data_IF_342979578052
#
_entry.id   IF_342979578052
#
_cell.length_a   1.000
_cell.length_b   1.000
_cell.length_c   1.000
_cell.angle_alpha   90.00
_cell.angle_beta   90.00
_cell.angle_gamma   90.00
#
_symmetry.space_group_name_H-M   'P 1'
#
loop_
_entity.id
_entity.type
_entity.pdbx_description
1 polymer ?
#
# COMPACT_ATOMS: atom_id res chain seq x y z
N UNK A 1 -1.95 -4.14 1.48
CA UNK A 1 -2.84 -3.67 1.99
C UNK A 1 -3.14 -2.24 2.05
N UNK A 2 -4.35 -1.44 2.35
CA UNK A 2 -4.24 -0.23 2.75
C UNK A 2 -4.91 0.22 3.78
N UNK A 3 -5.17 1.27 4.82
CA UNK A 3 -5.61 1.23 6.12
C UNK A 3 -7.19 2.27 5.90
N UNK A 4 -7.87 2.01 6.95
CA UNK A 4 -8.49 3.12 6.56
C UNK A 4 -8.27 4.80 6.79
N UNK A 5 -9.27 5.73 7.00
CA UNK A 5 -8.29 6.88 6.57
C UNK A 5 -8.03 7.26 8.35
N UNK A 6 -8.48 6.87 9.24
CA UNK A 6 -7.69 6.88 10.69
C UNK A 6 -6.13 5.68 10.62
N UNK A 7 -6.17 5.44 10.11
CA UNK A 7 -4.81 3.89 9.78
C UNK A 7 -5.04 2.84 10.59
N UNK A 8 -3.91 2.54 10.33
CA UNK A 8 -3.87 1.24 11.41
C UNK A 8 -3.55 1.36 12.90
N UNK A 9 -4.11 0.94 13.82
CA UNK A 9 -3.42 1.00 15.33
C UNK A 9 -2.18 0.04 15.77
N UNK A 10 -1.15 0.38 16.47
CA UNK A 10 0.07 -0.32 16.63
C UNK A 10 0.11 -1.84 16.67
N UNK A 11 -1.26 -2.09 17.39
CA UNK A 11 -1.33 -3.69 17.30
C UNK A 11 -1.54 -4.26 15.98
N UNK A 12 -2.80 -3.62 15.52
CA UNK A 12 -2.62 -4.27 14.03
C UNK A 12 -1.35 -3.53 13.09
N UNK A 13 -0.91 -2.17 13.29
CA UNK A 13 0.39 -2.39 12.33
C UNK A 13 1.48 -4.03 12.40
N UNK A 14 1.65 -4.25 14.00
CA UNK A 14 2.58 -5.04 14.58
C UNK A 14 2.26 -6.43 13.86
N UNK A 15 0.66 -6.82 13.90
CA UNK A 15 0.31 -8.09 13.46
C UNK A 15 0.42 -8.27 11.85
N UNK A 16 0.01 -6.66 11.02
CA UNK A 16 0.22 -7.19 9.77
C UNK A 16 1.33 -7.59 9.21
N UNK A 17 3.02 -6.32 9.96
CA UNK A 17 3.87 -6.40 9.64
C UNK A 17 4.60 -8.21 10.08
N UNK A 18 4.01 -8.68 11.08
CA UNK A 18 4.30 -10.03 11.26
C UNK A 18 3.63 -11.33 10.24
N UNK A 19 3.29 -11.13 9.52
CA UNK A 19 2.45 -11.70 8.10
C UNK A 19 3.52 -12.23 7.32
N UNK A 20 3.81 -13.77 6.81
CA UNK A 20 4.89 -13.88 6.08
C UNK A 20 4.75 -12.89 4.84
N UNK A 21 3.21 -12.75 4.04
CA UNK A 21 2.95 -12.33 2.59
C UNK A 21 3.09 -10.61 2.96
N UNK A 22 3.29 -10.16 3.92
CA UNK A 22 3.21 -8.57 4.16
C UNK A 22 4.54 -8.10 4.16
N UNK A 23 4.69 -7.09 2.85
CA UNK A 23 6.19 -6.10 2.75
C UNK A 23 5.78 -4.97 3.02
N UNK A 24 5.97 -3.81 3.99
CA UNK A 24 6.00 -2.63 3.78
C UNK A 24 6.69 -1.74 2.86
N UNK A 25 5.82 -0.67 2.11
CA UNK A 25 6.25 -0.12 1.27
C UNK A 25 6.05 1.26 1.27
N UNK A 26 6.65 2.45 0.80
CA UNK A 26 6.41 3.91 1.08
C UNK A 26 6.41 4.48 -0.48
N UNK A 27 4.94 5.06 -1.08
CA UNK A 27 4.86 5.92 -2.23
C UNK A 27 5.36 6.83 -2.13
N UNK A 28 6.74 7.46 -2.12
CA UNK A 28 7.25 8.58 -2.21
C UNK A 28 7.15 8.90 -0.37
N UNK A 29 7.46 10.49 -0.26
CA UNK A 29 7.67 11.23 0.84
C UNK A 29 6.33 12.08 1.27
N UNK A 30 5.81 12.14 0.77
CA UNK A 30 3.84 12.53 0.55
C UNK A 30 2.77 10.96 1.18
N UNK A 31 2.42 12.02 2.46
CA UNK A 31 0.97 10.83 2.91
C UNK A 31 0.04 11.14 1.99
N UNK A 32 0.18 10.14 1.26
CA UNK A 32 -0.98 10.07 0.61
C UNK A 32 -2.55 9.40 0.94
N UNK A 33 -3.99 9.69 1.30
CA UNK A 33 -5.30 9.87 1.24
C UNK A 33 -5.02 8.27 0.92
N UNK A 34 -6.22 7.41 1.75
CA UNK A 34 -6.67 6.03 1.65
C UNK A 34 -6.84 5.75 0.14
N UNK A 35 -7.86 6.75 -0.92
CA UNK A 35 -8.20 6.65 -2.17
C UNK A 35 -6.90 6.89 -2.86
N UNK A 36 -6.48 7.29 -2.20
CA UNK A 36 -5.14 7.98 -3.14
C UNK A 36 -3.97 7.14 -3.78
N UNK A 37 -3.54 6.47 -2.18
CA UNK A 37 -2.71 6.02 -1.92
C UNK A 37 -3.22 4.02 -2.67
N UNK A 38 -4.48 3.59 -2.96
CA UNK A 38 -4.81 2.78 -3.55
C UNK A 38 -4.82 3.09 -5.08
N UNK A 39 -5.21 3.72 -5.51
CA UNK A 39 -5.41 4.06 -6.88
C UNK A 39 -3.49 4.30 -7.29
N UNK A 40 -3.05 4.87 -6.64
CA UNK A 40 -1.60 5.30 -7.09
C UNK A 40 -0.80 3.81 -6.67
N UNK A 41 -0.92 3.27 -5.85
CA UNK A 41 -0.05 1.58 -5.44
C UNK A 41 -0.61 1.29 -7.17
N UNK A 42 -1.61 0.56 -6.99
CA UNK A 42 -2.41 -0.09 -8.06
C UNK A 42 -1.30 0.49 -9.64
N UNK A 43 -1.62 1.50 -9.88
CA UNK A 43 -1.31 2.14 -11.52
C UNK A 43 0.39 1.83 -11.16
N UNK A 44 0.93 2.19 -10.32
CA UNK A 44 2.53 1.62 -9.91
C UNK A 44 2.59 0.34 -10.42
N UNK A 45 1.72 -0.17 -9.73
CA UNK A 45 1.98 -2.26 -10.15
C UNK A 45 1.98 -2.31 -11.77
N UNK A 46 0.76 -2.04 -11.89
CA UNK A 46 0.31 -2.13 -12.95
C UNK A 46 1.34 -1.71 -14.31
N UNK A 47 2.20 -0.74 -14.18
CA UNK A 47 3.16 0.15 -14.92
C UNK A 47 4.23 -0.84 -14.69
N UNK A 48 4.83 -1.44 -13.88
CA UNK A 48 6.00 -1.96 -13.62
C UNK A 48 6.12 -3.87 -13.25
N UNK A 49 4.89 -4.09 -13.24
CA UNK A 49 5.00 -5.76 -13.40
C UNK A 49 3.49 -6.26 -13.80
N UNK A 50 2.65 -5.01 -14.14
CA UNK A 50 1.32 -5.66 -15.20
C UNK A 50 1.22 -5.64 -16.52
N UNK A 51 0.07 -5.41 -16.97
CA UNK A 51 -0.28 -5.74 -18.32
C UNK A 51 -0.24 -4.78 -19.38
N UNK A 52 0.29 -3.82 -18.79
CA UNK A 52 -0.15 -2.20 -19.46
C UNK A 52 0.66 -1.91 -20.57
N UNK A 53 1.58 -2.77 -21.08
CA UNK A 53 2.64 -2.75 -22.10
C UNK A 53 2.45 -3.93 -22.90
N UNK A 54 1.51 -4.78 -22.91
CA UNK A 54 1.06 -5.64 -23.93
C UNK A 54 -0.05 -5.43 -24.98
#
# INVERSE_FOLDING_TARGET
>A
LIGPEGGFDDTEREAIRAHPAAKAITLGPRILRGETAAIAATALWMAAAGDWQE
#
